data_IF_894900156658
#
_entry.id   IF_894900156658
#
_cell.length_a   1.000
_cell.length_b   1.000
_cell.length_c   1.000
_cell.angle_alpha   90.00
_cell.angle_beta   90.00
_cell.angle_gamma   90.00
#
_symmetry.space_group_name_H-M   'P 1'
#
loop_
_entity.id
_entity.type
_entity.pdbx_description
1 polymer ?
#
# COMPACT_ATOMS: atom_id res chain seq x y z
N UNK A 1 28.52 37.70 -13.19
CA UNK A 1 27.70 37.47 -12.16
C UNK A 1 26.58 36.46 -12.74
N UNK A 2 26.25 36.15 -14.17
CA UNK A 2 25.22 35.83 -14.70
C UNK A 2 25.10 34.41 -14.41
N UNK A 3 25.87 34.07 -14.02
CA UNK A 3 26.07 32.32 -13.62
C UNK A 3 25.54 31.88 -12.75
N UNK A 4 25.31 33.14 -11.67
CA UNK A 4 25.08 32.80 -9.78
C UNK A 4 23.59 32.36 -9.74
N UNK A 5 23.00 33.22 -10.36
CA UNK A 5 21.58 33.45 -10.13
C UNK A 5 21.09 32.30 -11.07
N UNK A 6 21.58 31.73 -11.74
CA UNK A 6 20.92 30.44 -12.55
C UNK A 6 21.61 29.11 -12.30
N UNK A 7 22.16 28.95 -10.99
CA UNK A 7 22.73 28.00 -10.22
C UNK A 7 21.78 28.06 -9.11
N UNK A 8 21.95 29.84 -8.06
CA UNK A 8 20.65 29.28 -7.23
C UNK A 8 19.16 29.16 -7.73
N UNK A 9 18.91 29.14 -8.88
CA UNK A 9 17.25 29.20 -9.46
C UNK A 9 18.08 27.43 -9.68
N UNK A 10 18.30 26.46 -9.99
CA UNK A 10 18.67 24.94 -10.29
C UNK A 10 18.32 24.43 -8.85
N UNK A 11 19.14 25.44 -7.81
CA UNK A 11 18.66 24.79 -6.22
C UNK A 11 17.54 24.82 -5.95
N UNK A 12 16.83 25.84 -5.97
CA UNK A 12 15.76 26.16 -5.41
C UNK A 12 14.84 25.07 -6.16
N UNK A 13 14.92 24.74 -7.46
CA UNK A 13 13.80 24.40 -8.10
C UNK A 13 13.95 22.39 -7.77
N UNK A 14 15.05 21.95 -7.42
CA UNK A 14 15.48 20.95 -6.72
C UNK A 14 14.68 20.99 -5.27
N UNK A 15 14.97 21.94 -4.51
CA UNK A 15 14.76 21.81 -3.36
C UNK A 15 12.89 21.67 -3.35
N UNK A 16 12.46 22.90 -4.67
CA UNK A 16 10.85 22.56 -4.36
C UNK A 16 10.20 21.02 -4.89
N UNK A 17 11.65 20.71 -5.93
CA UNK A 17 10.82 19.26 -6.42
C UNK A 17 10.68 17.77 -5.13
N UNK A 18 11.62 18.29 -4.12
CA UNK A 18 11.66 17.27 -2.98
C UNK A 18 10.84 17.89 -2.08
N UNK A 19 10.34 19.06 -1.56
CA UNK A 19 9.30 19.45 -0.84
C UNK A 19 7.89 19.03 -1.25
N UNK A 20 7.84 18.64 -2.58
CA UNK A 20 6.78 18.66 -3.44
C UNK A 20 6.15 16.90 -3.29
N UNK A 21 7.52 16.45 -3.22
CA UNK A 21 7.44 14.92 -2.88
C UNK A 21 7.12 14.60 -1.58
N UNK A 22 7.73 15.37 -0.29
CA UNK A 22 7.30 15.21 0.75
C UNK A 22 5.76 15.55 1.53
N UNK A 23 5.47 16.44 0.59
CA UNK A 23 4.22 16.84 0.79
C UNK A 23 2.75 16.14 0.26
N UNK A 24 3.52 15.34 -1.15
CA UNK A 24 2.51 14.42 -1.46
C UNK A 24 2.30 13.18 -0.29
N UNK A 25 3.30 12.70 -0.01
CA UNK A 25 3.38 11.73 0.77
C UNK A 25 2.87 11.85 2.41
N UNK A 26 2.71 13.42 2.75
CA UNK A 26 2.19 13.42 3.88
C UNK A 26 0.41 13.65 3.92
N UNK A 27 0.62 14.55 2.43
CA UNK A 27 -1.38 14.61 2.52
C UNK A 27 -2.08 13.03 2.01
N UNK A 28 -1.36 12.03 1.56
CA UNK A 28 -2.00 10.77 1.92
C UNK A 28 -1.95 10.18 3.35
N UNK A 29 -0.88 11.05 4.52
CA UNK A 29 -1.53 10.21 5.25
C UNK A 29 -2.20 10.90 6.48
N UNK A 30 -2.00 11.82 5.96
CA UNK A 30 -3.04 13.24 6.69
C UNK A 30 -4.54 13.68 6.24
N UNK A 31 -4.66 12.83 4.79
CA UNK A 31 -5.90 13.03 4.49
C UNK A 31 -6.76 12.10 3.69
N UNK A 32 -6.17 11.04 3.44
CA UNK A 32 -6.33 9.99 2.75
C UNK A 32 -7.02 9.01 3.80
N UNK A 33 -8.37 8.61 3.13
CA UNK A 33 -9.68 7.40 3.99
C UNK A 33 -8.37 6.34 4.82
N UNK A 34 -8.72 6.14 6.01
CA UNK A 34 -7.78 5.34 6.53
C UNK A 34 -8.96 4.25 6.82
N UNK A 35 -8.11 3.35 6.22
CA UNK A 35 -8.81 1.51 6.20
C UNK A 35 -8.10 0.36 7.19
N UNK A 36 -8.35 -0.27 7.08
CA UNK A 36 -8.08 -1.63 8.02
C UNK A 36 -8.20 -2.70 6.68
N UNK A 37 -6.80 -3.42 6.69
CA UNK A 37 -6.26 -4.56 5.87
C UNK A 37 -6.39 -5.56 6.61
N UNK A 38 -6.25 -6.68 6.47
CA UNK A 38 -5.89 -7.96 6.95
C UNK A 38 -4.74 -8.39 6.21
N UNK A 39 -3.76 -9.57 6.83
CA UNK A 39 -2.83 -9.55 6.22
C UNK A 39 -3.12 -11.09 5.96
N UNK A 40 -2.34 -11.70 5.35
CA UNK A 40 -2.36 -12.94 4.33
C UNK A 40 -1.27 -13.61 5.85
N UNK A 41 -1.87 -15.02 6.12
CA UNK A 41 -1.58 -15.49 7.23
C UNK A 41 0.45 -15.93 6.35
N UNK A 42 1.33 -15.40 7.25
CA UNK A 42 2.38 -15.57 7.05
C UNK A 42 3.28 -16.07 8.26
N UNK A 43 4.28 -17.01 7.99
CA UNK A 43 5.40 -17.71 9.56
C UNK A 43 5.54 -16.29 9.94
N UNK A 44 5.74 -15.89 11.40
CA UNK A 44 5.96 -14.49 11.74
C UNK A 44 7.40 -14.15 11.60
N UNK A 45 8.38 -15.22 11.45
CA UNK A 45 9.46 -15.48 11.44
C UNK A 45 10.17 -14.66 9.88
N UNK A 46 9.41 -15.51 9.08
CA UNK A 46 10.26 -15.30 7.83
C UNK A 46 9.78 -13.86 7.39
N UNK A 47 8.91 -12.59 8.19
CA UNK A 47 8.74 -11.60 8.07
C UNK A 47 9.95 -10.45 8.51
N UNK A 48 10.63 -11.05 9.21
CA UNK A 48 11.21 -9.63 9.87
C UNK A 48 13.21 -10.08 8.98
N UNK A 49 13.06 -9.07 8.32
CA UNK A 49 14.67 -8.68 7.78
C UNK A 49 15.09 -7.39 7.78
N UNK A 50 15.42 -7.75 9.59
CA UNK A 50 16.50 -6.70 10.45
C UNK A 50 15.10 -5.62 10.16
N UNK A 51 15.33 -4.38 10.44
CA UNK A 51 14.66 -2.98 10.73
C UNK A 51 13.42 -3.55 9.98
N UNK A 52 12.84 -4.32 9.06
CA UNK A 52 11.55 -4.08 8.24
C UNK A 52 10.75 -5.33 8.60
N UNK A 53 9.52 -5.22 8.94
CA UNK A 53 8.78 -6.56 8.58
C UNK A 53 7.85 -5.85 7.05
N UNK A 54 8.03 -7.41 6.44
CA UNK A 54 6.97 -7.39 5.23
C UNK A 54 5.89 -7.59 5.32
N UNK A 55 5.03 -7.23 4.59
CA UNK A 55 3.51 -7.23 4.76
C UNK A 55 2.67 -8.00 3.16
N UNK A 56 2.30 -8.95 4.06
CA UNK A 56 1.32 -9.66 2.67
C UNK A 56 -0.48 -9.60 2.68
N UNK A 57 -0.83 -9.19 1.91
CA UNK A 57 -2.45 -9.04 2.44
C UNK A 57 -3.25 -9.72 1.46
N UNK A 58 -4.36 -9.93 1.91
CA UNK A 58 -5.37 -10.64 1.55
C UNK A 58 -5.69 -10.29 -0.15
N UNK A 59 -6.11 -8.81 -0.39
CA UNK A 59 -5.94 -8.09 -1.63
C UNK A 59 -4.94 -8.28 -2.73
N UNK A 60 -3.68 -8.61 -2.15
CA UNK A 60 -2.60 -8.84 -2.97
C UNK A 60 -2.45 -9.55 -4.45
N UNK A 61 -3.43 -10.89 -3.90
CA UNK A 61 -3.69 -11.77 -4.83
C UNK A 61 -5.18 -11.91 -5.45
N UNK A 62 -5.68 -11.41 -6.38
CA UNK A 62 -7.23 -11.41 -6.54
C UNK A 62 -7.57 -12.49 -7.85
N UNK A 63 -8.36 -13.04 -7.36
CA UNK A 63 -9.09 -14.13 -8.21
C UNK A 63 -10.18 -13.14 -9.18
N UNK A 64 -9.83 -13.08 -10.96
CA UNK A 64 -10.62 -12.17 -11.40
C UNK A 64 -12.05 -13.28 -11.75
N UNK A 65 -12.07 -14.04 -11.40
CA UNK A 65 -13.42 -15.17 -11.46
C UNK A 65 -14.26 -14.68 -10.71
N UNK A 66 -13.85 -14.66 -9.49
CA UNK A 66 -14.67 -13.95 -8.11
C UNK A 66 -14.96 -12.62 -8.37
N UNK A 67 -14.18 -11.60 -8.78
CA UNK A 67 -14.48 -10.16 -8.65
C UNK A 67 -14.68 -9.38 -9.90
N UNK A 68 -15.68 -8.86 -10.52
CA UNK A 68 -15.89 -8.03 -11.83
C UNK A 68 -14.10 -7.21 -12.09
N UNK A 69 -13.81 -7.48 -13.35
CA UNK A 69 -12.69 -6.59 -13.95
C UNK A 69 -13.37 -6.21 -14.98
N UNK A 70 -12.57 -4.94 -15.32
CA UNK A 70 -12.76 -4.31 -16.79
C UNK A 70 -12.26 -4.62 -17.99
N UNK A 71 -11.15 -5.88 -18.07
CA UNK A 71 -10.51 -6.88 -18.66
C UNK A 71 -10.28 -7.91 -18.58
N UNK A 72 -10.44 -8.84 -19.63
CA UNK A 72 -9.79 -10.73 -19.21
C UNK A 72 -8.29 -10.51 -18.92
N UNK A 73 -7.43 -9.90 -19.36
CA UNK A 73 -6.23 -9.58 -19.32
C UNK A 73 -5.56 -8.32 -18.96
N UNK A 74 -4.51 -8.39 -18.18
CA UNK A 74 -4.01 -7.80 -17.50
C UNK A 74 -2.21 -7.79 -17.68
N UNK A 75 -1.61 -7.08 -18.33
CA UNK A 75 -0.16 -6.85 -18.28
C UNK A 75 1.04 -6.75 -17.12
N UNK A 76 1.94 -7.73 -17.09
CA UNK A 76 2.59 -7.08 -16.59
C UNK A 76 3.55 -5.56 -15.99
N UNK A 77 3.71 -4.99 -15.13
CA UNK A 77 3.75 -3.62 -14.92
C UNK A 77 3.02 -2.72 -15.51
N UNK A 78 1.17 -3.46 -15.85
CA UNK A 78 0.57 -2.45 -15.83
C UNK A 78 0.06 -1.68 -14.56
N UNK A 79 -0.79 -0.24 -14.57
CA UNK A 79 -1.34 0.23 -13.31
C UNK A 79 -2.57 -0.25 -13.41
N UNK A 80 -2.87 -0.39 -12.13
CA UNK A 80 -4.63 -0.62 -11.88
C UNK A 80 -5.02 -0.24 -10.65
N UNK A 81 -6.70 -0.32 -10.83
CA UNK A 81 -7.09 -0.05 -9.57
C UNK A 81 -7.69 -0.76 -9.00
N UNK A 82 -8.16 -0.78 -7.75
CA UNK A 82 -8.63 -2.28 -6.96
C UNK A 82 -9.73 -1.31 -6.06
N UNK A 83 -11.03 -1.62 -6.45
CA UNK A 83 -11.87 -0.90 -5.68
C UNK A 83 -12.17 -1.80 -4.14
N UNK A 84 -12.42 -0.95 -3.10
CA UNK A 84 -12.35 -1.76 -1.85
C UNK A 84 -13.85 -1.39 -0.93
N UNK A 85 -14.03 -2.35 -0.43
CA UNK A 85 -15.87 -2.30 0.36
C UNK A 85 -15.28 -3.08 1.54
N UNK A 86 -16.03 -1.92 2.47
CA UNK A 86 -15.70 -2.38 4.01
C UNK A 86 -16.91 -3.85 4.45
N UNK A 87 -16.57 -4.34 4.98
CA UNK A 87 -17.01 -6.03 5.12
C UNK A 87 -16.72 -6.47 6.47
N UNK A 88 -17.72 -5.79 7.29
CA UNK A 88 -17.19 -6.16 8.62
C UNK A 88 -15.94 -5.67 9.43
N UNK A 89 -15.20 -5.98 9.61
CA UNK A 89 -14.00 -5.12 10.27
C UNK A 89 -13.12 -4.61 9.05
N UNK A 90 -12.96 -5.49 8.21
CA UNK A 90 -11.65 -5.31 6.91
C UNK A 90 -12.92 -4.86 5.89
N UNK A 91 -11.37 -4.35 5.09
CA UNK A 91 -11.68 -3.83 3.56
C UNK A 91 -11.51 -4.78 2.64
N UNK A 92 -12.21 -5.24 1.98
CA UNK A 92 -11.79 -6.23 0.76
C UNK A 92 -12.07 -5.30 -0.31
N UNK A 93 -11.20 -6.28 -1.57
CA UNK A 93 -11.39 -6.25 -3.08
C UNK A 93 -12.65 -6.74 -3.54
N UNK A 94 -13.26 -5.77 -4.20
CA UNK A 94 -14.78 -5.86 -4.95
C UNK A 94 -14.73 -6.05 -6.49
N UNK A 95 -13.75 -5.22 -7.07
CA UNK A 95 -13.38 -4.70 -8.52
C UNK A 95 -12.55 -4.20 -8.92
N UNK A 96 -11.85 -4.73 -10.29
CA UNK A 96 -10.22 -4.31 -10.80
C UNK A 96 -11.04 -3.30 -11.82
N UNK A 97 -10.41 -2.24 -12.18
CA UNK A 97 -10.37 -1.56 -13.05
C UNK A 97 -8.96 -1.11 -13.76
N UNK A 98 -8.84 -1.38 -15.09
CA UNK A 98 -7.36 -0.08 -15.51
C UNK A 98 -7.57 1.23 -15.12
N UNK A 99 -8.89 2.09 -15.15
CA UNK A 99 -8.76 3.36 -14.91
C UNK A 99 -9.94 3.78 -13.34
N UNK A 100 -9.28 4.44 -12.74
CA UNK A 100 -9.93 5.05 -11.60
C UNK A 100 -11.30 5.08 -11.64
N UNK A 101 -12.21 4.60 -10.43
CA UNK A 101 -13.70 4.76 -11.13
C UNK A 101 -14.01 6.00 -10.57
N UNK A 102 -15.12 6.28 -11.10
CA UNK A 102 -15.81 8.55 -11.15
C UNK A 102 -16.19 8.35 -10.26
N UNK A 103 -16.43 6.62 -9.65
CA UNK A 103 -18.63 6.96 -8.84
C UNK A 103 -18.17 7.61 -7.02
N UNK A 104 -16.89 7.62 -7.11
CA UNK A 104 -16.94 8.43 -5.86
C UNK A 104 -16.19 6.52 -4.81
N UNK A 105 -16.05 6.17 -5.50
CA UNK A 105 -15.59 4.66 -4.57
C UNK A 105 -14.22 4.77 -3.63
N UNK A 106 -14.05 4.28 -3.17
CA UNK A 106 -12.81 4.18 -2.53
C UNK A 106 -11.94 2.93 -2.97
N UNK A 107 -10.55 3.36 -3.78
CA UNK A 107 -10.01 2.74 -4.80
C UNK A 107 -8.33 2.92 -4.53
N UNK A 108 -7.49 1.50 -4.67
CA UNK A 108 -6.06 1.72 -4.18
C UNK A 108 -5.57 1.59 -5.66
N UNK A 109 -4.50 1.87 -5.67
CA UNK A 109 -3.74 1.89 -7.23
C UNK A 109 -2.59 1.10 -6.70
N UNK A 110 -2.51 -0.24 -7.80
CA UNK A 110 -1.55 -0.80 -7.45
C UNK A 110 -0.81 -0.95 -9.03
N UNK A 111 0.43 -2.12 -9.08
CA UNK A 111 1.08 -2.66 -10.03
C UNK A 111 0.32 -4.18 -10.40
N UNK A 112 0.51 -4.49 -11.34
CA UNK A 112 0.19 -5.63 -11.87
C UNK A 112 1.45 -6.15 -11.61
N UNK A 113 1.85 -7.19 -10.53
CA UNK A 113 3.61 -8.30 -10.82
C UNK A 113 3.43 -9.35 -11.26
N UNK A 114 2.16 -10.00 -11.66
CA UNK A 114 2.46 -11.45 -12.20
C UNK A 114 0.36 -11.43 -12.75
N UNK A 115 -0.03 -11.96 -13.45
CA UNK A 115 -1.07 -12.48 -14.07
C UNK A 115 -1.37 -14.34 -14.74
N UNK A 116 -1.62 -14.92 -13.82
CA UNK A 116 -1.92 -16.53 -13.79
C UNK A 116 -3.03 -17.18 -14.33
N UNK A 117 -3.24 -16.89 -15.67
CA UNK A 117 -4.92 -17.09 -16.27
C UNK A 117 -5.39 -18.51 -16.07
N UNK A 118 -4.33 -19.53 -16.02
CA UNK A 118 -5.05 -21.00 -15.85
C UNK A 118 -6.17 -20.99 -14.24
N UNK A 119 -5.48 -20.14 -13.27
CA UNK A 119 -6.28 -19.79 -12.03
C UNK A 119 -7.14 -18.31 -11.87
N UNK A 120 -6.96 -17.92 -13.11
CA UNK A 120 -7.47 -16.22 -12.71
C UNK A 120 -7.25 -15.48 -12.02
N UNK A 121 -5.78 -15.72 -11.97
CA UNK A 121 -5.32 -15.25 -9.93
C UNK A 121 -4.24 -13.65 -10.61
N UNK A 122 -4.47 -12.74 -10.43
CA UNK A 122 -3.88 -11.63 -10.68
C UNK A 122 -3.08 -10.79 -9.27
N UNK A 123 -2.06 -11.22 -9.22
CA UNK A 123 -0.64 -10.25 -8.17
C UNK A 123 -0.51 -9.28 -8.33
N UNK A 124 -0.93 -7.86 -7.33
CA UNK A 124 -1.03 -6.45 -7.75
C UNK A 124 0.09 -6.34 -6.46
N UNK A 125 1.24 -5.32 -6.31
CA UNK A 125 1.62 -4.69 -5.81
C UNK A 125 1.38 -3.54 -5.65
N UNK A 126 0.69 -2.93 -4.47
CA UNK A 126 0.15 -1.84 -3.75
C UNK A 126 1.33 -0.47 -3.37
N UNK A 127 2.68 -1.00 -3.23
CA UNK A 127 3.44 -0.40 -2.33
C UNK A 127 3.69 -0.02 -1.09
N UNK A 128 2.84 -0.95 -0.45
CA UNK A 128 2.77 -0.81 1.32
C UNK A 128 3.22 -2.34 1.70
N UNK A 129 3.93 -2.91 0.99
CA UNK A 129 4.36 -3.93 1.53
C UNK A 129 5.48 -4.07 2.74
N UNK A 130 5.75 -3.12 3.05
CA UNK A 130 7.12 -2.62 4.31
C UNK A 130 6.52 -2.07 5.28
N UNK A 131 7.04 -2.06 6.25
CA UNK A 131 6.63 -1.56 7.73
C UNK A 131 8.06 -1.60 8.36
N UNK A 132 8.56 -0.18 8.72
CA UNK A 132 9.82 0.27 9.09
C UNK A 132 9.65 -0.18 11.12
N UNK A 133 10.92 -1.01 11.46
CA UNK A 133 10.45 -1.19 12.52
C UNK A 133 11.77 -0.55 13.42
N UNK A 134 11.93 0.67 14.04
CA UNK A 134 12.94 0.54 15.04
C UNK A 134 14.51 -0.41 14.82
N UNK A 135 15.33 -0.11 15.09
CA UNK A 135 16.21 -1.29 15.76
C UNK A 135 15.98 -1.64 16.99
N UNK A 136 15.97 -2.58 17.47
CA UNK A 136 15.86 -3.16 19.07
C UNK A 136 14.31 -3.67 19.18
N UNK A 137 13.23 -3.21 18.72
CA UNK A 137 11.87 -3.24 19.02
C UNK A 137 11.57 -4.61 18.68
N UNK A 138 12.21 -5.05 17.44
CA UNK A 138 11.65 -6.35 16.67
C UNK A 138 11.49 -7.28 17.33
N UNK A 139 12.06 -7.80 18.67
CA UNK A 139 11.03 -8.70 19.81
C UNK A 139 10.35 -8.83 20.25
N UNK A 140 9.59 -7.19 20.39
CA UNK A 140 8.05 -7.12 20.53
C UNK A 140 7.18 -7.84 19.48
N UNK A 141 8.07 -8.12 18.38
CA UNK A 141 6.83 -8.71 17.03
C UNK A 141 6.96 -9.59 16.85
N UNK A 142 8.24 -10.31 17.16
CA UNK A 142 8.96 -11.38 16.68
C UNK A 142 7.83 -12.67 17.41
N UNK A 143 7.48 -12.71 18.85
CA UNK A 143 7.27 -13.44 19.33
C UNK A 143 5.62 -12.97 18.73
N UNK A 144 4.89 -12.59 18.14
CA UNK A 144 3.41 -12.10 17.57
C UNK A 144 3.49 -13.39 16.69
N UNK A 145 2.53 -14.21 17.40
CA UNK A 145 1.99 -15.66 17.07
C UNK A 145 0.67 -15.36 16.32
N UNK A 146 0.64 -13.87 16.15
CA UNK A 146 -1.16 -13.43 16.62
C UNK A 146 -1.99 -13.10 15.11
N UNK A 147 -2.79 -12.90 15.15
CA UNK A 147 -3.11 -11.77 13.64
C UNK A 147 -2.84 -10.24 13.17
N UNK A 148 -2.29 -10.40 12.91
CA UNK A 148 -2.27 -9.06 12.04
C UNK A 148 -2.64 -8.11 11.16
N UNK A 149 -3.24 -7.33 11.60
CA UNK A 149 -4.17 -6.00 10.82
C UNK A 149 -3.04 -4.75 10.85
N UNK A 150 -3.65 -4.21 9.78
CA UNK A 150 -3.00 -2.81 9.17
C UNK A 150 -3.88 -1.73 8.82
N UNK A 151 -3.72 -0.52 9.07
CA UNK A 151 -4.08 0.43 9.01
C UNK A 151 -3.37 0.95 7.73
N UNK A 152 -4.41 1.08 6.50
CA UNK A 152 -3.75 1.92 5.51
C UNK A 152 -4.30 3.90 5.01
N UNK A 153 -3.80 4.20 4.45
CA UNK A 153 -4.42 5.59 4.20
C UNK A 153 -4.38 5.40 2.91
N UNK A 154 -5.17 5.80 2.42
CA UNK A 154 -5.95 5.81 0.79
C UNK A 154 -5.98 7.07 0.34
N UNK A 155 -5.29 7.61 -0.77
CA UNK A 155 -5.93 9.22 -1.07
C UNK A 155 -6.86 8.94 -2.18
N UNK A 156 -7.60 10.07 -2.18
CA UNK A 156 -8.42 10.54 -3.69
C UNK A 156 -7.19 10.34 -4.34
N UNK A 157 -7.06 9.79 -5.73
CA UNK A 157 -5.90 9.19 -6.69
C UNK A 157 -5.25 7.85 -5.97
N UNK A 158 -5.94 7.33 -5.15
CA UNK A 158 -5.39 5.72 -4.80
C UNK A 158 -4.29 5.29 -4.05
N UNK A 159 -3.09 6.49 -4.04
CA UNK A 159 -1.75 5.75 -3.49
C UNK A 159 -1.96 5.92 -1.75
N UNK A 160 -1.28 4.70 -1.41
CA UNK A 160 -1.53 4.25 0.05
C UNK A 160 -0.04 4.16 0.51
N UNK A 161 -0.41 4.43 1.88
CA UNK A 161 0.10 4.79 3.05
C UNK A 161 0.44 3.50 4.12
N UNK A 162 1.10 2.95 4.13
CA UNK A 162 0.97 2.31 5.99
C UNK A 162 0.85 3.29 7.35
N UNK A 163 0.13 3.48 7.80
CA UNK A 163 -0.59 4.38 8.84
C UNK A 163 0.01 3.48 10.57
N UNK A 164 -0.53 2.49 10.58
CA UNK A 164 -0.34 1.75 11.91
C UNK A 164 -0.92 0.36 11.54
N UNK A 165 0.14 -0.65 12.38
CA UNK A 165 0.29 -2.00 12.33
C UNK A 165 -0.39 -2.43 13.93
N UNK A 166 -1.12 -2.88 13.87
CA UNK A 166 -2.04 -3.87 14.58
C UNK A 166 -1.57 -5.84 15.20
N UNK A 167 -0.91 -6.15 16.36
CA UNK A 167 -1.15 -7.33 16.25
C UNK A 167 -1.83 -7.75 17.76
N UNK A 168 -2.75 -8.83 17.44
CA UNK A 168 -3.91 -9.13 18.74
C UNK A 168 -4.65 -8.01 18.69
N UNK A 169 -5.34 -7.31 17.46
CA UNK A 169 -5.96 -5.91 18.23
C UNK A 169 -5.47 -5.00 18.60
N UNK A 170 -4.20 -4.77 19.33
CA UNK A 170 -3.64 -3.73 19.81
C UNK A 170 -2.62 -3.07 18.48
N UNK A 171 -2.13 -1.74 18.91
CA UNK A 171 -1.25 -1.39 17.94
C UNK A 171 -0.15 -1.25 18.09
N UNK A 172 0.59 -1.78 17.78
CA UNK A 172 2.06 -1.66 17.88
C UNK A 172 3.04 -0.05 17.83
N UNK A 173 3.06 0.14 19.26
CA UNK A 173 3.55 1.75 19.31
C UNK A 173 5.50 1.04 19.44
N UNK A 174 6.30 1.95 18.76
CA UNK A 174 7.91 1.80 18.94
C UNK A 174 7.60 3.70 19.43
N UNK A 175 8.65 3.64 20.64
CA UNK A 175 9.13 4.77 21.87
C UNK A 175 10.32 4.99 20.98
#
# INVERSE_FOLDING_TARGET
MRHRYKFILVVVLQIVILLVMIGMKWSTLAFGTKILLKTAPVDPWDLFRGDYVILNYEITNLNLDAIPADKDEYRNNETIYVTLKKQGKYWNAVSVSSKRPDDGSLAIKGIVRYHFRPDANLQVDYGIHSYYVPQHEGRRIEDARGSMDVEISVDKWGNAAVSKLFIDGKEVEFQ
#
